data_IF_946680359275
#
_entry.id   IF_946680359275
#
_cell.length_a   1.000
_cell.length_b   1.000
_cell.length_c   1.000
_cell.angle_alpha   90.00
_cell.angle_beta   90.00
_cell.angle_gamma   90.00
#
_symmetry.space_group_name_H-M   'P 1'
#
loop_
_entity.id
_entity.type
_entity.pdbx_description
1 polymer ?
#
# COMPACT_ATOMS: atom_id res chain seq x y z
N UNK A 1 -7.66 33.99 -24.98
CA UNK A 1 -7.55 32.73 -24.08
C UNK A 1 -6.20 32.20 -24.17
N UNK A 2 -5.45 32.60 -22.94
CA UNK A 2 -4.10 32.37 -22.24
C UNK A 2 -4.27 31.11 -21.63
N UNK A 3 -3.37 29.63 -22.40
CA UNK A 3 -3.21 28.61 -21.87
C UNK A 3 -2.87 28.51 -20.80
N UNK A 4 -2.47 27.97 -19.57
CA UNK A 4 -2.59 27.65 -18.48
C UNK A 4 -1.24 26.74 -18.47
N UNK A 5 -0.16 27.58 -18.31
CA UNK A 5 1.55 26.74 -18.23
C UNK A 5 1.67 26.39 -16.98
N UNK A 6 1.32 25.10 -17.18
CA UNK A 6 0.83 24.38 -15.81
C UNK A 6 3.05 23.74 -16.32
N UNK A 7 3.31 25.07 -14.97
CA UNK A 7 5.15 24.49 -14.94
C UNK A 7 4.79 23.09 -14.02
N UNK A 8 4.69 22.08 -14.46
CA UNK A 8 5.19 20.72 -14.14
C UNK A 8 6.44 20.75 -13.63
N UNK A 9 6.67 20.66 -11.88
CA UNK A 9 7.74 21.22 -10.98
C UNK A 9 8.31 19.69 -11.51
N UNK A 10 10.07 19.78 -10.82
CA UNK A 10 10.96 18.23 -11.35
C UNK A 10 10.19 16.90 -11.01
N UNK A 11 10.29 15.54 -11.82
CA UNK A 11 9.46 14.60 -11.54
C UNK A 11 10.24 13.99 -10.30
N UNK A 12 9.46 13.49 -9.03
CA UNK A 12 10.45 12.98 -8.10
C UNK A 12 9.89 11.32 -8.05
N UNK A 13 11.09 10.68 -8.14
CA UNK A 13 10.90 9.15 -7.93
C UNK A 13 11.20 8.41 -6.55
N UNK A 14 10.51 7.72 -6.13
CA UNK A 14 10.86 6.76 -4.61
C UNK A 14 10.48 5.48 -5.16
N UNK A 15 11.23 4.80 -3.81
CA UNK A 15 11.17 3.55 -4.26
C UNK A 15 10.76 2.77 -2.23
N UNK A 16 10.40 1.14 -2.81
CA UNK A 16 9.92 0.66 -1.47
C UNK A 16 11.12 -0.07 -1.13
N UNK A 17 11.24 -0.52 0.19
CA UNK A 17 12.13 -1.39 1.24
C UNK A 17 12.35 -2.79 0.36
N UNK A 18 10.92 -2.93 0.08
CA UNK A 18 10.84 -4.31 -0.35
C UNK A 18 11.85 -4.51 -2.32
N UNK A 19 12.27 -3.35 -2.78
CA UNK A 19 13.09 -3.57 -3.23
C UNK A 19 14.60 -4.46 -3.03
N UNK A 20 15.11 -3.85 -1.62
CA UNK A 20 16.28 -4.26 -1.30
C UNK A 20 15.96 -5.77 -0.86
N UNK A 21 14.92 -6.76 -0.85
CA UNK A 21 14.76 -7.90 -0.19
C UNK A 21 14.88 -8.03 0.88
N UNK A 22 14.28 -6.71 1.48
CA UNK A 22 13.46 -5.95 2.94
C UNK A 22 12.45 -6.84 2.97
N UNK A 23 11.44 -7.86 3.67
CA UNK A 23 10.19 -7.82 4.17
C UNK A 23 9.77 -8.66 2.84
N UNK A 24 8.34 -9.45 3.29
CA UNK A 24 7.64 -10.11 2.18
C UNK A 24 7.65 -11.67 1.86
N UNK A 25 9.23 -11.68 1.75
CA UNK A 25 9.66 -13.18 1.53
C UNK A 25 10.81 -13.58 2.38
N UNK A 26 10.53 -15.08 2.57
CA UNK A 26 11.64 -15.04 3.44
C UNK A 26 12.62 -15.87 2.32
N UNK A 27 13.25 -14.47 2.09
CA UNK A 27 14.60 -14.97 1.22
C UNK A 27 15.96 -15.16 2.29
N UNK A 28 16.53 -16.13 1.77
CA UNK A 28 17.51 -16.76 2.72
C UNK A 28 18.75 -15.60 2.40
N UNK A 29 19.29 -15.26 3.46
CA UNK A 29 20.13 -14.35 3.96
C UNK A 29 20.11 -13.10 5.37
N UNK A 30 21.38 -12.61 5.50
CA UNK A 30 21.82 -12.18 6.07
C UNK A 30 20.61 -10.59 6.80
N UNK A 31 18.98 -9.85 7.00
CA UNK A 31 18.23 -9.28 7.19
C UNK A 31 19.25 -7.65 7.21
N UNK A 32 18.79 -7.35 5.57
CA UNK A 32 19.17 -5.94 5.67
C UNK A 32 18.84 -4.68 6.32
N UNK A 33 19.29 -3.88 7.41
CA UNK A 33 18.79 -3.16 8.09
C UNK A 33 18.33 -1.84 7.54
N UNK A 34 17.17 -1.26 8.17
CA UNK A 34 16.35 0.05 7.70
C UNK A 34 17.16 1.14 7.17
N UNK A 35 17.81 1.44 7.89
CA UNK A 35 19.57 2.56 7.97
C UNK A 35 20.04 2.73 6.20
N UNK A 36 20.92 1.28 6.65
CA UNK A 36 21.27 1.30 5.22
C UNK A 36 20.05 1.15 4.07
N UNK A 37 19.24 0.52 3.76
CA UNK A 37 17.87 0.69 3.05
C UNK A 37 17.83 2.22 2.24
N UNK A 38 17.57 3.08 3.78
CA UNK A 38 17.51 4.19 3.78
C UNK A 38 18.66 5.20 3.09
N UNK A 39 19.79 4.91 3.65
CA UNK A 39 21.00 5.15 2.90
C UNK A 39 20.75 4.99 1.48
N UNK A 40 20.77 3.55 1.20
CA UNK A 40 20.98 3.27 -0.70
C UNK A 40 20.28 4.00 -1.04
N UNK A 41 18.95 4.47 -0.75
CA UNK A 41 17.86 4.62 -1.42
C UNK A 41 18.19 6.26 -1.49
N UNK A 42 18.60 6.78 -0.61
CA UNK A 42 19.34 8.20 -0.48
C UNK A 42 19.94 8.66 -1.43
N UNK A 43 21.31 7.87 -1.62
CA UNK A 43 22.29 7.61 -2.62
C UNK A 43 22.05 6.98 -4.18
N UNK A 44 21.36 6.62 -4.29
CA UNK A 44 21.18 6.01 -5.53
C UNK A 44 20.15 7.50 -6.48
N UNK A 45 19.73 8.33 -5.41
CA UNK A 45 19.12 9.88 -5.86
C UNK A 45 17.18 9.75 -5.54
N UNK A 46 16.88 8.78 -5.35
CA UNK A 46 15.14 8.70 -4.86
C UNK A 46 15.39 9.82 -3.78
N UNK A 47 14.25 10.77 -4.26
CA UNK A 47 13.26 11.72 -3.01
C UNK A 47 12.88 11.40 -2.19
N UNK A 48 12.21 9.83 -2.18
CA UNK A 48 10.90 9.42 -1.19
C UNK A 48 11.05 7.84 -0.84
N UNK A 49 10.33 7.71 0.18
CA UNK A 49 10.74 5.64 0.67
C UNK A 49 8.74 5.48 0.86
N UNK A 50 8.32 4.41 0.74
CA UNK A 50 7.55 3.96 1.87
C UNK A 50 8.15 3.37 3.10
N UNK A 51 7.32 2.81 4.06
CA UNK A 51 7.19 2.50 5.57
C UNK A 51 8.33 1.09 5.20
N UNK A 52 7.82 0.07 4.82
CA UNK A 52 7.72 -1.13 4.95
C UNK A 52 6.93 -1.54 5.34
N UNK A 53 7.26 -2.77 6.08
CA UNK A 53 6.21 -3.83 6.73
C UNK A 53 6.08 -2.97 8.49
N UNK A 54 5.21 -2.74 8.97
CA UNK A 54 5.53 -2.59 10.85
C UNK A 54 6.53 -3.11 11.42
N UNK A 55 7.42 -2.26 11.97
CA UNK A 55 8.90 -2.45 12.56
C UNK A 55 9.96 -2.42 11.90
N UNK A 56 10.33 -2.44 10.82
CA UNK A 56 10.83 -2.54 9.71
C UNK A 56 11.98 -1.10 9.96
N UNK A 57 11.17 -0.25 9.67
CA UNK A 57 11.30 1.32 10.72
C UNK A 57 10.66 1.42 11.66
N UNK A 58 11.31 2.75 12.46
CA UNK A 58 11.34 2.75 13.86
C UNK A 58 9.99 3.51 13.76
N UNK A 59 9.12 2.53 14.74
CA UNK A 59 7.59 2.88 15.23
C UNK A 59 6.65 3.92 16.04
N UNK A 60 8.29 4.37 16.74
CA UNK A 60 7.85 6.00 16.94
C UNK A 60 8.15 6.93 16.20
N UNK A 61 6.95 8.18 16.35
CA UNK A 61 6.97 9.10 15.36
C UNK A 61 8.43 9.68 15.42
N UNK A 62 9.22 10.08 16.03
CA UNK A 62 9.92 11.63 16.42
C UNK A 62 11.12 10.63 15.95
N UNK A 63 11.47 9.20 16.24
CA UNK A 63 12.59 8.59 15.43
C UNK A 63 12.30 8.73 13.97
N UNK A 64 11.26 7.93 13.56
CA UNK A 64 11.16 7.62 12.22
C UNK A 64 11.32 8.75 11.28
N UNK A 65 10.78 10.26 11.60
CA UNK A 65 11.25 11.48 11.50
C UNK A 65 12.13 12.11 11.69
N UNK A 66 12.92 11.90 12.58
CA UNK A 66 14.75 12.04 12.34
C UNK A 66 15.68 10.96 11.41
N UNK A 67 14.98 9.75 10.84
CA UNK A 67 15.38 9.10 9.99
C UNK A 67 15.61 9.24 9.07
N UNK A 68 13.86 9.89 8.40
CA UNK A 68 13.66 10.68 7.53
C UNK A 68 14.20 11.93 7.00
N UNK A 69 14.72 12.52 7.73
CA UNK A 69 14.35 13.91 7.90
C UNK A 69 16.52 13.77 7.50
N UNK A 70 17.23 13.35 8.09
CA UNK A 70 18.41 13.08 7.95
C UNK A 70 18.91 13.01 6.83
N UNK A 71 18.20 12.33 5.59
CA UNK A 71 18.02 11.80 4.53
C UNK A 71 17.76 12.89 3.47
N UNK A 72 16.91 13.63 3.58
CA UNK A 72 15.89 14.61 2.61
C UNK A 72 15.36 13.39 2.18
N UNK A 73 14.24 12.37 2.84
CA UNK A 73 13.36 11.74 2.52
C UNK A 73 11.88 11.80 2.47
N UNK A 74 11.67 11.48 1.91
CA UNK A 74 10.24 11.68 2.21
C UNK A 74 8.99 10.55 2.10
N UNK A 75 8.61 10.18 3.01
CA UNK A 75 7.38 8.94 3.18
C UNK A 75 6.50 8.94 2.23
N UNK A 76 6.18 8.22 1.45
CA UNK A 76 5.03 8.08 0.45
C UNK A 76 3.78 7.51 0.83
N UNK A 77 3.74 6.45 1.57
CA UNK A 77 2.95 5.31 1.80
C UNK A 77 3.81 4.06 2.71
N UNK A 78 2.75 3.37 2.90
CA UNK A 78 2.66 2.45 3.78
C UNK A 78 1.48 1.04 3.47
N UNK A 79 1.97 0.11 2.61
CA UNK A 79 1.44 -0.91 2.47
C UNK A 79 0.80 -1.78 3.94
N UNK A 80 -0.43 -2.05 3.65
CA UNK A 80 -1.20 -2.67 4.12
C UNK A 80 -2.10 -3.92 3.90
N UNK A 81 -1.79 -5.45 3.92
CA UNK A 81 -2.65 -6.05 3.54
C UNK A 81 -3.36 -6.37 4.22
N UNK A 82 -5.15 -7.15 4.11
CA UNK A 82 -6.42 -7.53 4.55
C UNK A 82 -6.55 -8.54 3.97
N UNK A 83 -7.17 -9.50 4.30
CA UNK A 83 -7.92 -10.69 3.90
C UNK A 83 -9.81 -10.03 3.45
N UNK A 84 -9.82 -9.85 2.43
CA UNK A 84 -10.71 -8.55 2.60
C UNK A 84 -12.51 -9.47 2.44
N UNK A 85 -12.06 -10.46 1.92
CA UNK A 85 -12.75 -11.63 1.36
C UNK A 85 -13.45 -12.23 2.24
N UNK A 86 -12.98 -11.89 3.72
CA UNK A 86 -14.00 -12.75 4.78
C UNK A 86 -13.96 -11.30 5.41
N UNK A 87 -15.43 -11.45 6.10
CA UNK A 87 -16.01 -9.81 7.26
C UNK A 87 -15.45 -9.97 8.32
N UNK A 88 -15.06 -11.10 8.64
CA UNK A 88 -14.29 -11.22 10.40
C UNK A 88 -12.97 -10.64 10.14
N UNK A 89 -11.86 -10.34 9.30
CA UNK A 89 -11.18 -9.61 9.45
C UNK A 89 -10.82 -8.10 9.54
N UNK A 90 -12.13 -7.56 8.88
CA UNK A 90 -12.50 -6.37 8.68
C UNK A 90 -11.53 -5.49 9.85
N UNK A 91 -12.27 -5.86 10.67
CA UNK A 91 -11.91 -5.32 12.01
C UNK A 91 -10.77 -5.17 12.49
N UNK A 92 -10.00 -6.26 12.05
CA UNK A 92 -8.22 -6.33 12.59
C UNK A 92 -7.65 -5.22 11.19
N UNK A 93 -7.65 -5.94 10.20
CA UNK A 93 -7.38 -4.69 9.55
C UNK A 93 -7.52 -3.25 9.32
N UNK A 94 -8.69 -2.87 10.07
CA UNK A 94 -8.75 -1.83 10.41
C UNK A 94 -7.59 -1.03 10.97
N UNK A 95 -8.24 -1.81 12.58
CA UNK A 95 -7.08 -1.41 13.23
C UNK A 95 -5.41 -1.53 13.15
N UNK A 96 -4.71 -2.17 12.15
CA UNK A 96 -3.93 -2.47 11.89
C UNK A 96 -3.49 -0.90 10.61
N UNK A 97 -4.53 -0.66 9.71
CA UNK A 97 -4.37 0.29 8.84
C UNK A 97 -4.71 1.73 9.90
N UNK A 98 -5.09 1.75 10.64
CA UNK A 98 -5.53 3.04 11.45
C UNK A 98 -4.03 3.13 12.49
N UNK A 99 -3.26 2.17 13.05
CA UNK A 99 -1.72 2.06 13.66
C UNK A 99 -1.03 2.84 12.89
N UNK A 100 -0.96 2.38 11.36
CA UNK A 100 -0.21 2.68 10.28
C UNK A 100 0.04 3.89 10.17
N UNK A 101 -1.29 4.36 9.73
CA UNK A 101 -1.99 5.97 9.94
C UNK A 101 -1.24 6.41 10.78
N UNK A 102 -1.77 6.68 11.94
CA UNK A 102 -1.30 7.31 12.71
C UNK A 102 0.45 7.84 12.87
N UNK A 103 1.25 6.45 13.09
CA UNK A 103 2.58 6.62 12.96
C UNK A 103 3.08 7.77 11.55
N UNK A 104 2.58 7.41 11.06
CA UNK A 104 2.83 8.13 9.19
C UNK A 104 1.93 9.96 9.50
N UNK A 105 0.97 9.96 9.91
CA UNK A 105 0.14 11.37 10.12
C UNK A 105 1.40 12.09 11.36
N UNK A 106 2.06 11.59 12.62
CA UNK A 106 2.62 12.14 13.57
C UNK A 106 4.08 11.97 12.79
N UNK A 107 4.51 11.26 12.35
CA UNK A 107 6.30 11.51 11.89
C UNK A 107 5.94 12.05 10.84
N UNK A 108 5.45 12.87 10.08
CA UNK A 108 5.68 13.46 8.74
C UNK A 108 4.94 14.91 8.65
N UNK A 109 5.09 16.01 7.81
CA UNK A 109 4.52 16.90 7.17
C UNK A 109 3.79 16.74 6.80
N UNK A 110 3.94 15.57 5.80
CA UNK A 110 3.10 15.97 4.24
C UNK A 110 1.96 14.87 4.64
N UNK A 111 1.33 14.59 3.99
CA UNK A 111 -0.12 13.79 3.78
C UNK A 111 0.36 12.25 2.93
N UNK A 112 1.22 11.39 3.11
CA UNK A 112 1.73 9.92 2.82
C UNK A 112 0.20 9.02 2.63
N UNK A 113 0.06 7.92 1.83
CA UNK A 113 -0.99 7.53 1.41
C UNK A 113 -1.32 5.87 2.37
N UNK A 114 -2.12 5.26 2.41
CA UNK A 114 -2.15 4.10 3.12
C UNK A 114 -2.61 3.24 2.24
N UNK A 115 -1.96 2.14 1.57
CA UNK A 115 -1.94 1.65 0.80
C UNK A 115 -2.45 0.16 0.88
N UNK A 116 -3.84 0.04 0.64
CA UNK A 116 -4.13 -1.25 0.92
C UNK A 116 -4.15 -2.33 -0.06
N UNK A 117 -4.08 -3.29 0.31
CA UNK A 117 -3.63 -4.87 -0.95
C UNK A 117 -4.62 -5.70 -0.16
N UNK A 118 -4.45 -6.95 -0.80
CA UNK A 118 -5.24 -8.45 -0.64
C UNK A 118 -4.06 -8.61 0.06
N UNK A 119 -4.48 -9.93 1.51
CA UNK A 119 -3.39 -10.48 1.63
C UNK A 119 -3.45 -11.86 0.93
N UNK A 120 -1.82 -11.29 -0.43
CA UNK A 120 -1.53 -11.96 -1.14
C UNK A 120 -0.74 -13.07 -1.00
N UNK A 121 -0.94 -14.66 -1.35
CA UNK A 121 -0.13 -15.69 -1.48
C UNK A 121 -0.63 -16.26 -0.34
N UNK A 122 -1.94 -16.00 0.14
CA UNK A 122 -2.12 -17.05 1.46
C UNK A 122 -2.84 -18.31 0.66
N UNK A 123 -3.78 -17.52 -0.20
CA UNK A 123 -4.40 -19.01 -0.88
C UNK A 123 -3.45 -19.80 -2.42
N UNK A 124 -3.49 -20.85 -1.84
CA UNK A 124 -2.96 -21.66 -2.69
C UNK A 124 -3.09 -21.75 -4.20
N UNK A 125 -4.88 -21.75 -4.62
CA UNK A 125 -4.98 -21.79 -5.85
C UNK A 125 -4.52 -20.32 -6.40
N UNK A 126 -5.04 -19.13 -6.28
CA UNK A 126 -4.35 -18.54 -6.50
C UNK A 126 -2.95 -17.90 -6.65
N UNK A 127 -2.38 -18.70 -5.68
CA UNK A 127 -0.78 -18.39 -5.72
C UNK A 127 -0.07 -19.55 -7.15
N UNK A 128 -0.70 -20.66 -7.17
CA UNK A 128 -0.31 -21.78 -8.23
C UNK A 128 -0.77 -20.99 -9.48
N UNK A 129 -1.62 -20.18 -9.42
CA UNK A 129 -2.48 -19.42 -11.09
C UNK A 129 -2.29 -18.07 -11.12
N UNK A 130 -1.43 -17.51 -10.29
CA UNK A 130 -0.79 -15.52 -10.48
C UNK A 130 -0.49 -15.87 -12.24
N UNK A 131 -0.81 -14.70 -12.53
CA UNK A 131 -0.73 -14.30 -13.85
C UNK A 131 -1.11 -14.96 -14.72
N UNK A 132 -2.00 -16.25 -14.30
CA UNK A 132 -3.11 -17.41 -15.49
C UNK A 132 -4.23 -17.26 -14.64
N UNK A 133 -5.04 -16.32 -13.81
CA UNK A 133 -6.49 -16.34 -12.88
C UNK A 133 -7.82 -16.25 -14.38
N UNK A 134 -8.72 -17.26 -13.58
CA UNK A 134 -9.59 -17.71 -14.57
C UNK A 134 -10.75 -17.48 -13.76
N UNK A 135 -12.68 -16.67 -14.27
CA UNK A 135 -13.17 -16.40 -13.45
C UNK A 135 -13.31 -17.67 -12.19
N UNK A 136 -13.38 -18.94 -12.23
CA UNK A 136 -13.55 -19.98 -11.58
C UNK A 136 -12.83 -19.58 -10.29
N UNK A 137 -11.63 -19.27 -10.26
CA UNK A 137 -10.74 -18.82 -9.47
C UNK A 137 -10.83 -16.96 -8.30
N UNK A 138 -12.02 -16.22 -9.14
CA UNK A 138 -12.74 -15.56 -8.56
C UNK A 138 -13.52 -15.35 -7.46
N UNK A 139 -14.19 -14.25 -7.24
CA UNK A 139 -14.89 -13.80 -5.58
C UNK A 139 -16.11 -14.37 -6.71
N UNK A 140 -17.08 -15.00 -5.59
CA UNK A 140 -18.57 -14.13 -6.32
C UNK A 140 -19.51 -13.22 -5.73
N UNK A 141 -20.31 -12.74 -6.27
CA UNK A 141 -20.95 -11.33 -6.22
C UNK A 141 -21.76 -11.06 -4.55
N UNK A 142 -21.64 -12.01 -3.73
CA UNK A 142 -21.50 -11.72 -2.47
C UNK A 142 -20.16 -11.82 -1.68
N UNK A 143 -19.76 -12.29 -1.84
CA UNK A 143 -17.77 -11.66 -1.68
C UNK A 143 -17.57 -10.55 -1.96
N UNK A 144 -17.84 -10.30 -3.52
CA UNK A 144 -17.17 -8.61 -3.49
C UNK A 144 -18.07 -7.87 -2.81
N UNK A 145 -19.11 -7.74 -2.53
CA UNK A 145 -20.14 -7.02 -1.60
C UNK A 145 -19.37 -6.90 -0.44
N UNK A 146 -19.04 -7.98 0.27
CA UNK A 146 -18.24 -7.89 1.75
C UNK A 146 -16.96 -7.22 1.39
N UNK A 147 -16.10 -7.54 0.01
CA UNK A 147 -14.42 -7.05 -0.38
C UNK A 147 -14.48 -5.59 -0.37
N UNK A 148 -15.32 -5.22 -1.03
CA UNK A 148 -16.22 -3.49 -1.46
C UNK A 148 -15.81 -2.66 -0.43
N UNK A 149 -16.87 -3.52 1.43
CA UNK A 149 -17.45 -2.93 2.13
C UNK A 149 -16.48 -2.66 3.10
N UNK A 150 -15.78 -4.00 3.25
CA UNK A 150 -14.48 -3.51 3.95
C UNK A 150 -13.11 -2.76 3.30
N UNK A 151 -13.07 -2.67 2.49
CA UNK A 151 -12.33 -1.31 1.54
C UNK A 151 -12.30 -0.50 2.09
N UNK A 152 -13.78 -0.08 1.91
CA UNK A 152 -14.86 1.49 2.52
C UNK A 152 -14.42 1.59 3.61
N UNK A 153 -15.21 0.97 4.73
CA UNK A 153 -15.45 0.64 5.78
C UNK A 153 -13.57 1.50 6.40
N UNK A 154 -12.58 0.96 6.22
CA UNK A 154 -10.99 0.91 6.22
C UNK A 154 -10.73 2.31 6.10
N UNK A 155 -10.61 2.48 4.35
CA UNK A 155 -10.59 3.59 3.91
C UNK A 155 -11.17 5.25 4.62
N UNK A 156 -12.22 4.81 4.67
CA UNK A 156 -13.47 6.00 5.82
C UNK A 156 -12.80 6.04 7.43
N UNK A 157 -12.62 5.29 8.04
CA UNK A 157 -11.78 5.09 9.19
C UNK A 157 -10.56 5.48 9.18
N UNK A 158 -9.80 5.75 8.23
CA UNK A 158 -8.72 6.17 8.34
C UNK A 158 -8.93 7.78 8.06
N UNK A 159 -9.30 8.34 6.48
CA UNK A 159 -9.61 9.55 6.56
C UNK A 159 -10.07 10.45 7.43
N UNK A 160 -11.08 9.89 8.14
CA UNK A 160 -11.75 10.46 9.28
C UNK A 160 -10.76 10.68 11.01
N UNK A 161 -9.72 9.87 11.03
CA UNK A 161 -9.15 9.48 12.28
C UNK A 161 -7.99 10.78 11.51
N UNK A 162 -7.45 10.84 10.73
CA UNK A 162 -6.17 10.39 10.31
C UNK A 162 -6.14 11.54 9.00
N UNK A 163 -7.15 12.33 8.46
CA UNK A 163 -6.90 12.92 6.88
C UNK A 163 -6.17 12.42 5.88
N UNK A 164 -5.44 11.36 6.15
CA UNK A 164 -5.08 10.28 5.16
C UNK A 164 -5.53 10.18 4.07
N UNK A 165 -5.60 9.51 3.04
CA UNK A 165 -5.99 9.68 1.69
C UNK A 165 -5.38 7.46 1.76
N UNK A 166 -6.14 6.63 1.05
CA UNK A 166 -6.05 5.58 1.05
C UNK A 166 -6.28 5.51 -0.43
N UNK A 167 -5.73 4.10 -1.17
CA UNK A 167 -5.44 3.88 -2.32
C UNK A 167 -5.32 2.10 -1.79
N UNK A 168 -5.89 1.68 -3.26
CA UNK A 168 -5.53 -0.31 -3.22
C UNK A 168 -4.81 -0.46 -4.17
N UNK A 169 -4.03 -1.13 -4.05
CA UNK A 169 -2.73 -2.03 -4.50
C UNK A 169 -3.25 -3.28 -5.43
N UNK A 170 -3.53 -3.33 -6.15
CA UNK A 170 -4.02 -4.91 -7.19
C UNK A 170 -2.60 -5.62 -7.08
N UNK A 171 -2.67 -6.89 -6.82
CA UNK A 171 -1.20 -7.50 -6.68
C UNK A 171 -1.78 -9.16 -6.93
N UNK A 172 -0.90 -9.46 -7.81
CA UNK A 172 -0.43 -11.14 -8.38
C UNK A 172 -1.28 -11.99 -7.03
N UNK A 173 -1.67 -13.25 -6.95
CA UNK A 173 -2.17 -13.99 -6.37
C UNK A 173 -2.93 -13.71 -5.24
N UNK A 174 -3.53 -12.39 -5.25
CA UNK A 174 -5.01 -12.08 -4.63
C UNK A 174 -5.89 -12.18 -5.29
N UNK A 175 -6.75 -11.29 -4.87
CA UNK A 175 -8.58 -11.54 -5.31
C UNK A 175 -8.46 -10.42 -6.62
N UNK A 176 -7.64 -9.30 -6.28
CA UNK A 176 -7.92 -8.56 -7.26
C UNK A 176 -6.83 -8.10 -8.56
N UNK A 177 -6.17 -9.17 -9.08
CA UNK A 177 -5.17 -9.59 -10.16
C UNK A 177 -5.52 -9.07 -11.72
N UNK A 178 -6.24 -9.58 -12.14
CA UNK A 178 -6.66 -9.13 -13.60
C UNK A 178 -7.34 -7.97 -13.92
N UNK A 179 -7.18 -7.47 -14.67
CA UNK A 179 -8.53 -6.32 -15.34
C UNK A 179 -9.49 -6.12 -14.98
N UNK A 180 -10.24 -7.40 -15.30
CA UNK A 180 -11.56 -7.64 -15.08
C UNK A 180 -12.10 -7.62 -13.33
N UNK A 181 -10.46 -8.07 -12.98
CA UNK A 181 -11.12 -7.88 -11.15
C UNK A 181 -10.61 -6.85 -10.78
N UNK A 182 -9.64 -5.91 -11.36
CA UNK A 182 -9.81 -4.36 -11.09
C UNK A 182 -11.21 -3.19 -11.37
N UNK A 183 -11.29 -3.70 -12.53
CA UNK A 183 -13.05 -3.44 -12.57
C UNK A 183 -13.80 -3.67 -11.69
N UNK A 184 -13.70 -4.48 -11.59
CA UNK A 184 -14.77 -5.28 -10.04
C UNK A 184 -14.64 -4.52 -9.05
N UNK A 185 -13.52 -4.39 -8.94
CA UNK A 185 -13.29 -3.73 -7.42
C UNK A 185 -13.48 -2.30 -7.47
N UNK A 186 -13.17 -1.54 -8.71
CA UNK A 186 -13.53 -0.07 -8.78
C UNK A 186 -14.91 0.18 -8.69
N UNK A 187 -16.27 -0.97 -9.73
CA UNK A 187 -17.45 -1.03 -8.80
C UNK A 187 -17.96 -1.37 -8.12
N UNK A 188 -17.29 -2.29 -7.18
CA UNK A 188 -17.57 -2.15 -5.54
C UNK A 188 -16.67 -1.47 -4.61
N UNK A 189 -16.61 -0.68 -4.85
CA UNK A 189 -15.69 0.60 -4.02
C UNK A 189 -15.83 2.22 -3.86
N UNK A 190 -16.04 2.76 -3.05
CA UNK A 190 -16.29 4.24 -3.32
C UNK A 190 -15.69 5.00 -3.88
N UNK A 191 -15.35 5.64 -5.06
CA UNK A 191 -14.15 6.51 -5.64
C UNK A 191 -13.89 7.48 -4.60
N UNK A 192 -14.69 8.30 -3.80
CA UNK A 192 -14.16 9.08 -2.67
C UNK A 192 -13.71 8.84 -2.03
N UNK A 193 -13.88 7.23 -1.66
CA UNK A 193 -12.56 6.66 0.20
C UNK A 193 -11.62 6.49 -0.52
N UNK A 194 -11.91 5.79 -1.70
CA UNK A 194 -10.52 4.65 -2.30
C UNK A 194 -10.07 4.71 -3.06
N UNK A 195 -8.91 5.01 -3.70
CA UNK A 195 -8.28 5.25 -4.91
C UNK A 195 -7.64 4.02 -5.39
N UNK A 196 -7.02 3.71 -6.83
CA UNK A 196 -6.05 2.74 -7.25
C UNK A 196 -5.13 2.88 -7.31
N UNK A 197 -3.77 2.71 -6.61
CA UNK A 197 -2.81 2.41 -6.83
C UNK A 197 -2.07 1.42 -8.13
N UNK A 198 -2.41 2.12 -9.21
CA UNK A 198 -1.57 1.47 -10.40
C UNK A 198 -0.47 1.14 -10.58
N UNK A 199 -0.17 -0.57 -10.55
CA UNK A 199 1.41 -1.00 -10.57
C UNK A 199 1.45 -1.88 -12.16
N UNK A 200 2.24 -1.17 -13.12
CA UNK A 200 2.55 -1.69 -14.14
C UNK A 200 2.79 -2.62 -14.30
N UNK A 201 3.50 -3.35 -13.16
CA UNK A 201 4.29 -4.86 -12.89
C UNK A 201 3.08 -5.86 -13.20
N UNK A 202 2.09 -5.74 -12.18
CA UNK A 202 0.97 -6.62 -12.31
C UNK A 202 -0.15 -6.17 -13.15
N UNK A 203 -0.09 -5.09 -13.96
CA UNK A 203 -1.61 -5.24 -14.77
C UNK A 203 -0.92 -6.18 -16.19
#
# INVERSE_FOLDING_TARGET
>A
MTSPTSVAGPLRVANAPCSWGALEFDLEGEPIGFAQVLDEIRDTGYSGTELGDWGFMPTAPAALRFELQSRDLQLLGAFVPVAFAEEGNHAEGEARALKTARLMRDATGTAPLIILADDNGKLPERTRNAGRIRPEHGLSESQWTVYGAGVNRIADAVRRETGLRTVFHHHCAGFVETPDEIAKFLESTDPAKVGLCFDTGHY
#
